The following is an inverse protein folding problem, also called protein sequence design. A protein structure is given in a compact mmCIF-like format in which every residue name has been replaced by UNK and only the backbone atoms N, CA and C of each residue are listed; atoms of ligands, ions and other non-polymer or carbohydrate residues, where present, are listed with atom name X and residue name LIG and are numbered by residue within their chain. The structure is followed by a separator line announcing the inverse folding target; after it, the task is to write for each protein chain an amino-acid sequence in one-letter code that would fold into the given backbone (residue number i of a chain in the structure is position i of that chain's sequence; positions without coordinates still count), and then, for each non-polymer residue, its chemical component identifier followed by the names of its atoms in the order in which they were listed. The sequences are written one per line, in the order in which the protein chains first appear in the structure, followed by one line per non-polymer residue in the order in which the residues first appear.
data_IF_867065861978
#
_entry.id   IF_867065861978
#
_cell.length_a   1.000
_cell.length_b   1.000
_cell.length_c   1.000
_cell.angle_alpha   90.00
_cell.angle_beta   90.00
_cell.angle_gamma   90.00
#
_symmetry.space_group_name_H-M   'P 1'
#
loop_
_entity.id
_entity.type
_entity.pdbx_description
1 polymer ?
#
# COMPACT_ATOMS: atom_id res chain seq x y z
N UNK A 1 21.27 14.16 29.91
CA UNK A 1 22.46 13.88 30.78
C UNK A 1 23.22 13.44 29.91
N UNK A 2 24.18 14.41 30.22
CA UNK A 2 25.52 14.61 28.94
C UNK A 2 26.37 13.77 29.50
N UNK A 3 26.56 12.64 29.15
CA UNK A 3 27.47 11.79 29.66
C UNK A 3 29.21 12.17 28.70
N UNK A 4 30.31 12.16 29.73
CA UNK A 4 31.89 12.86 29.33
C UNK A 4 32.37 11.39 28.97
N UNK A 5 32.23 10.93 27.37
CA UNK A 5 32.96 10.12 27.13
C UNK A 5 34.62 9.99 27.46
N UNK A 6 35.15 8.08 27.99
CA UNK A 6 36.30 8.03 27.79
C UNK A 6 37.09 7.88 26.66
N UNK A 7 38.61 8.73 26.43
CA UNK A 7 39.21 8.58 25.23
C UNK A 7 39.86 7.47 24.29
N UNK A 8 39.31 6.64 24.95
CA UNK A 8 39.61 4.95 23.74
C UNK A 8 38.56 3.86 23.55
N UNK A 9 37.07 4.31 23.87
CA UNK A 9 36.09 4.01 23.25
C UNK A 9 35.16 4.17 22.11
N UNK A 10 34.97 2.97 21.37
CA UNK A 10 34.93 3.70 19.72
C UNK A 10 33.22 3.74 20.41
N UNK A 11 32.30 4.54 19.53
CA UNK A 11 31.06 4.96 19.80
C UNK A 11 30.33 3.95 19.81
N UNK A 12 29.27 3.96 21.31
CA UNK A 12 28.26 2.59 20.59
C UNK A 12 27.57 2.75 19.35
N UNK A 13 27.29 3.84 18.95
CA UNK A 13 26.52 3.88 17.96
C UNK A 13 27.23 4.86 17.28
N UNK A 14 27.31 4.77 15.81
CA UNK A 14 28.07 5.61 14.85
C UNK A 14 26.83 5.77 13.30
N UNK A 15 26.48 6.81 13.41
CA UNK A 15 25.43 7.67 12.36
C UNK A 15 26.04 7.88 11.00
N UNK A 16 26.10 7.35 10.33
CA UNK A 16 26.62 8.18 9.16
C UNK A 16 25.56 9.36 8.42
N UNK A 17 26.60 10.30 8.22
CA UNK A 17 25.32 11.52 7.72
C UNK A 17 26.83 11.79 6.20
N UNK A 18 25.15 11.91 5.13
CA UNK A 18 26.11 12.39 3.78
C UNK A 18 25.61 13.32 2.85
N UNK A 19 26.19 14.06 2.17
CA UNK A 19 26.01 15.22 1.63
C UNK A 19 25.46 14.62 0.11
N UNK A 20 25.39 13.78 -0.13
CA UNK A 20 24.93 13.22 -1.29
C UNK A 20 23.67 11.37 -1.09
N UNK A 21 22.97 11.66 -2.14
CA UNK A 21 21.81 11.05 -2.06
C UNK A 21 22.21 9.56 -2.19
N UNK A 22 22.09 8.44 -1.93
CA UNK A 22 22.47 7.28 -1.94
C UNK A 22 21.26 6.47 -2.85
N UNK A 23 21.61 5.59 -3.54
CA UNK A 23 21.16 4.80 -4.55
C UNK A 23 20.43 3.85 -3.55
N UNK A 24 18.79 3.60 -3.82
CA UNK A 24 17.98 2.69 -3.46
C UNK A 24 18.15 1.25 -3.71
N UNK A 25 18.54 0.50 -5.29
CA UNK A 25 18.21 -0.43 -5.79
C UNK A 25 20.16 -0.57 -6.02
N UNK A 26 19.65 -2.43 -5.43
CA UNK A 26 20.99 -3.23 -4.99
C UNK A 26 21.77 -2.58 -3.84
N UNK A 27 20.97 -2.39 -3.09
CA UNK A 27 21.74 -1.63 -1.43
C UNK A 27 21.25 -2.15 -0.58
N UNK A 28 21.96 -3.05 -0.11
CA UNK A 28 21.41 -4.27 0.86
C UNK A 28 21.49 -3.27 2.27
N UNK A 29 22.46 -2.18 2.72
CA UNK A 29 22.73 -1.79 3.76
C UNK A 29 21.67 -0.50 4.56
N UNK A 30 21.28 -0.13 3.26
CA UNK A 30 20.29 0.87 2.97
C UNK A 30 19.50 1.18 3.91
N UNK A 31 18.59 0.21 4.02
CA UNK A 31 17.54 -0.10 5.38
C UNK A 31 17.77 -0.17 6.66
N UNK A 32 19.38 -0.96 6.91
CA UNK A 32 19.63 -1.40 8.21
C UNK A 32 20.99 0.08 8.74
N UNK A 33 21.06 0.47 7.90
CA UNK A 33 21.69 2.16 8.04
C UNK A 33 21.04 3.48 8.61
N UNK A 34 19.35 2.93 7.82
CA UNK A 34 17.81 3.83 8.22
C UNK A 34 17.77 3.85 9.25
N UNK A 35 17.83 2.59 9.25
CA UNK A 35 17.13 2.26 10.58
C UNK A 35 17.95 1.11 12.16
N UNK A 36 19.24 1.89 12.51
CA UNK A 36 19.96 0.79 13.47
C UNK A 36 19.28 0.12 14.52
N UNK A 37 18.25 0.83 15.12
CA UNK A 37 17.34 0.40 16.33
C UNK A 37 16.40 -0.79 15.66
N UNK A 38 16.12 -0.78 14.63
CA UNK A 38 15.47 -2.11 14.04
C UNK A 38 16.44 -3.31 13.55
N UNK A 39 17.67 -3.05 13.04
CA UNK A 39 19.13 -3.54 12.94
C UNK A 39 19.92 -3.49 13.60
N UNK A 40 20.08 -3.90 15.20
CA UNK A 40 21.00 -3.35 15.80
C UNK A 40 22.27 -4.43 15.53
N UNK A 41 22.66 -5.14 15.06
CA UNK A 41 23.71 -5.86 14.41
C UNK A 41 24.02 -5.56 13.42
N UNK A 42 23.26 -4.66 12.33
CA UNK A 42 24.01 -4.92 11.09
C UNK A 42 23.80 -5.78 10.28
N UNK A 43 22.47 -6.65 10.60
CA UNK A 43 22.35 -7.73 9.81
C UNK A 43 20.84 -8.22 9.14
N UNK A 44 20.26 -8.97 8.24
CA UNK A 44 19.27 -9.04 8.06
C UNK A 44 18.55 -7.85 7.05
N UNK A 45 19.48 -7.42 6.56
CA UNK A 45 19.65 -6.22 5.03
C UNK A 45 18.50 -6.99 3.94
N UNK A 46 17.86 -5.91 3.23
CA UNK A 46 17.04 -6.18 2.09
C UNK A 46 18.09 -6.31 0.68
N UNK A 47 17.69 -7.54 0.45
CA UNK A 47 18.29 -7.89 -1.17
C UNK A 47 19.50 -8.15 -0.90
N UNK A 48 19.95 -8.84 -0.11
CA UNK A 48 21.50 -9.63 0.35
C UNK A 48 21.89 -10.47 -0.72
N UNK A 49 22.36 -10.05 -1.64
CA UNK A 49 23.31 -11.20 -2.40
C UNK A 49 23.83 -12.14 -1.96
N UNK A 50 24.21 -12.59 -0.40
CA UNK A 50 24.14 -13.14 -0.40
C UNK A 50 23.51 -14.19 0.69
N UNK A 51 22.58 -14.03 0.69
CA UNK A 51 21.42 -15.19 1.14
C UNK A 51 21.17 -16.03 0.28
N UNK A 52 20.77 -17.52 0.69
CA UNK A 52 20.83 -18.67 -0.42
C UNK A 52 19.82 -19.01 -1.00
N UNK A 53 18.49 -18.50 -0.04
CA UNK A 53 17.50 -18.03 -0.75
C UNK A 53 17.11 -16.76 -1.07
N UNK A 54 16.92 -16.13 -2.47
CA UNK A 54 16.28 -15.17 -2.58
C UNK A 54 15.08 -14.31 -2.12
N UNK A 55 14.75 -13.36 -1.54
CA UNK A 55 13.64 -12.94 -1.07
C UNK A 55 13.34 -11.64 -1.62
N UNK A 56 12.05 -11.29 -1.85
CA UNK A 56 11.74 -10.09 -2.52
C UNK A 56 11.04 -8.91 -1.61
N UNK A 57 11.74 -8.24 -1.43
CA UNK A 57 11.86 -6.54 -0.95
C UNK A 57 10.56 -6.52 -0.30
N UNK A 58 9.30 -6.63 -0.90
CA UNK A 58 7.87 -6.91 -0.56
C UNK A 58 7.61 -8.41 0.60
N UNK A 59 8.26 -9.58 0.05
CA UNK A 59 7.90 -10.51 1.41
C UNK A 59 8.71 -10.52 2.36
N UNK A 60 10.33 -9.71 2.68
CA UNK A 60 10.64 -9.30 3.51
C UNK A 60 10.01 -8.11 4.15
N UNK A 61 9.44 -7.17 3.54
CA UNK A 61 8.79 -6.16 4.31
C UNK A 61 7.26 -6.85 4.95
N UNK A 62 7.10 -7.52 4.43
CA UNK A 62 5.82 -7.96 5.35
C UNK A 62 5.96 -9.15 6.73
N UNK A 63 7.53 -9.77 6.08
CA UNK A 63 7.49 -10.64 7.54
C UNK A 63 8.53 -9.64 8.59
N UNK A 64 8.87 -8.80 8.13
CA UNK A 64 9.04 -7.76 9.10
C UNK A 64 8.18 -7.29 9.79
N UNK A 65 6.92 -6.74 9.59
CA UNK A 65 6.08 -6.35 10.05
C UNK A 65 4.99 -7.59 10.81
N UNK A 66 5.26 -8.71 10.46
CA UNK A 66 5.22 -10.19 10.97
C UNK A 66 5.58 -11.07 12.28
N UNK A 67 6.92 -10.20 12.20
CA UNK A 67 7.45 -10.90 13.67
C UNK A 67 7.33 -10.90 15.08
N UNK A 68 7.17 -11.95 15.42
CA UNK A 68 7.36 -11.76 17.08
C UNK A 68 6.91 -10.61 18.05
N UNK A 69 8.04 -9.40 17.91
CA UNK A 69 8.55 -8.80 19.05
C UNK A 69 7.86 -7.25 18.31
N UNK A 70 7.40 -7.79 17.14
CA UNK A 70 6.37 -6.30 16.34
C UNK A 70 7.58 -4.75 16.58
N UNK A 71 8.33 -4.65 17.04
CA UNK A 71 9.40 -3.65 17.01
C UNK A 71 9.42 -2.80 15.26
N UNK A 72 9.15 -3.47 14.09
CA UNK A 72 8.77 -2.91 12.75
C UNK A 72 7.81 -2.03 13.04
N UNK A 73 6.74 -3.08 13.21
CA UNK A 73 5.24 -2.10 13.29
C UNK A 73 4.80 -1.05 14.09
N UNK A 74 5.72 -0.96 15.36
CA UNK A 74 5.64 0.29 16.23
C UNK A 74 6.83 1.25 15.92
N UNK A 75 7.18 1.11 14.66
CA UNK A 75 8.28 2.07 14.52
C UNK A 75 8.25 3.00 13.87
N UNK A 76 7.71 4.67 14.16
CA UNK A 76 6.83 5.63 13.76
C UNK A 76 7.52 6.10 12.07
N UNK A 77 8.39 5.15 11.14
CA UNK A 77 9.12 6.09 9.88
C UNK A 77 8.56 4.69 8.99
N UNK A 78 8.63 3.01 9.87
CA UNK A 78 9.44 2.45 8.77
C UNK A 78 8.34 1.99 7.59
N UNK A 79 7.39 2.19 7.84
CA UNK A 79 6.40 1.23 7.19
C UNK A 79 6.22 2.60 5.94
N UNK A 80 6.23 3.65 6.51
CA UNK A 80 5.88 4.65 5.41
C UNK A 80 7.20 4.61 4.16
N UNK A 81 8.54 4.48 5.11
CA UNK A 81 9.60 4.28 4.10
C UNK A 81 9.53 3.27 3.15
N UNK A 82 9.34 1.73 3.48
CA UNK A 82 9.37 0.76 3.05
C UNK A 82 8.12 0.54 1.62
N UNK A 83 6.49 1.49 2.39
CA UNK A 83 6.02 1.47 1.23
C UNK A 83 5.88 2.55 0.64
N UNK A 84 6.95 3.64 0.28
CA UNK A 84 7.14 4.48 -0.91
C UNK A 84 7.82 3.72 -1.03
N UNK A 85 9.40 2.65 -1.00
CA UNK A 85 10.17 2.35 -2.03
C UNK A 85 9.54 1.33 -2.80
N UNK A 86 8.39 0.64 -2.09
CA UNK A 86 7.93 -0.72 -3.34
C UNK A 86 6.85 0.33 -3.64
N UNK A 87 6.13 1.88 -3.80
CA UNK A 87 5.41 2.39 -4.60
C UNK A 87 6.24 2.79 -5.62
N UNK A 88 7.59 3.79 -5.81
CA UNK A 88 8.48 4.25 -5.85
C UNK A 88 9.23 2.87 -6.95
N UNK A 89 9.31 1.66 -6.99
CA UNK A 89 9.62 0.81 -7.36
C UNK A 89 8.56 0.12 -8.43
N UNK A 90 7.22 0.43 -8.14
CA UNK A 90 6.01 -0.33 -8.77
C UNK A 90 5.92 0.90 -10.14
N UNK A 91 6.18 1.84 -9.89
CA UNK A 91 6.18 3.31 -10.58
C UNK A 91 7.50 3.03 -12.01
N UNK A 92 8.65 2.67 -11.48
CA UNK A 92 9.93 2.65 -12.52
C UNK A 92 9.72 1.25 -12.98
N UNK A 93 9.34 0.10 -13.06
CA UNK A 93 8.95 -1.09 -13.52
C UNK A 93 8.05 -0.83 -14.39
N UNK A 94 6.66 -0.24 -14.57
CA UNK A 94 5.52 -0.01 -15.15
C UNK A 94 5.64 0.98 -16.50
N UNK A 95 6.61 2.00 -15.52
CA UNK A 95 7.42 2.99 -17.18
C UNK A 95 8.55 2.45 -17.43
N UNK A 96 9.22 1.75 -17.27
CA UNK A 96 9.97 0.84 -18.04
C UNK A 96 9.35 -0.30 -18.77
N UNK A 97 8.31 -0.87 -18.85
CA UNK A 97 7.46 -1.41 -19.50
C UNK A 97 6.57 -0.74 -20.37
N UNK A 98 6.07 0.74 -20.00
CA UNK A 98 5.32 1.60 -21.23
C UNK A 98 6.27 2.35 -21.97
N UNK A 99 7.74 2.67 -21.78
CA UNK A 99 8.00 3.45 -22.65
C UNK A 99 9.57 2.62 -22.68
N UNK A 100 9.06 2.21 -24.39
CA UNK A 100 10.46 1.00 -24.96
C UNK A 100 11.57 2.36 -24.61
N UNK A 101 13.04 1.76 -25.03
CA UNK A 101 14.07 2.33 -25.31
C UNK A 101 14.38 3.81 -26.72
N UNK A 102 13.46 3.41 -27.30
CA UNK A 102 13.17 4.36 -28.57
C UNK A 102 12.49 5.73 -28.26
N UNK A 103 11.23 5.33 -27.54
CA UNK A 103 10.47 6.38 -26.94
C UNK A 103 11.01 7.23 -25.59
N UNK A 104 12.01 6.85 -25.16
CA UNK A 104 12.73 7.55 -24.11
C UNK A 104 13.12 8.88 -23.86
N UNK A 105 13.64 9.14 -25.35
CA UNK A 105 14.30 10.24 -25.55
C UNK A 105 13.48 11.11 -26.04
N UNK A 106 12.72 10.93 -26.41
CA UNK A 106 11.40 11.50 -27.23
C UNK A 106 10.72 11.98 -26.14
N UNK A 107 9.92 11.19 -25.04
CA UNK A 107 9.40 11.44 -23.82
C UNK A 107 10.06 12.32 -22.80
N UNK A 108 11.33 11.98 -22.25
CA UNK A 108 12.33 12.77 -22.00
C UNK A 108 12.42 14.53 -22.97
N UNK A 109 12.77 14.46 -23.91
CA UNK A 109 12.59 15.87 -24.45
C UNK A 109 11.22 16.61 -24.22
N UNK A 110 10.12 15.79 -24.30
CA UNK A 110 9.02 16.28 -24.21
C UNK A 110 8.87 16.68 -23.11
N UNK A 111 8.97 15.85 -22.07
CA UNK A 111 9.10 16.29 -21.04
C UNK A 111 9.45 17.67 -20.10
N UNK A 112 11.18 17.71 -20.52
CA UNK A 112 12.07 19.18 -20.35
C UNK A 112 11.41 20.45 -21.65
N UNK A 113 10.98 20.12 -22.04
CA UNK A 113 10.23 20.78 -23.58
C UNK A 113 8.74 21.74 -22.97
N UNK A 114 7.94 21.15 -21.84
CA UNK A 114 6.98 21.45 -21.33
C UNK A 114 7.28 22.59 -20.70
N UNK A 115 6.38 23.90 -20.94
CA UNK A 115 6.34 24.75 -20.37
C UNK A 115 5.11 25.38 -19.21
N UNK A 116 5.59 25.54 -18.02
CA UNK A 116 4.51 25.68 -16.59
C UNK A 116 3.15 26.47 -17.03
N UNK A 117 3.18 27.18 -18.05
CA UNK A 117 2.29 28.13 -18.45
C UNK A 117 0.82 26.86 -19.31
N UNK A 118 1.65 26.11 -20.31
CA UNK A 118 1.17 25.32 -20.70
C UNK A 118 0.33 23.87 -19.90
N UNK A 119 1.11 23.56 -19.22
CA UNK A 119 0.52 22.93 -18.11
C UNK A 119 -0.49 23.21 -17.41
N UNK A 120 -0.72 24.50 -16.66
CA UNK A 120 -1.97 25.19 -16.57
C UNK A 120 -3.10 25.42 -17.13
N UNK A 121 -2.66 25.47 -18.44
CA UNK A 121 -3.82 25.93 -19.46
C UNK A 121 -4.39 24.45 -19.82
N UNK A 122 -3.69 23.66 -19.53
CA UNK A 122 -4.59 22.12 -20.14
C UNK A 122 -5.11 22.09 -18.62
N UNK A 123 -4.57 21.97 -17.78
CA UNK A 123 -5.48 21.91 -16.41
C UNK A 123 -6.81 22.79 -16.42
N UNK A 124 -6.61 23.67 -16.47
CA UNK A 124 -8.51 25.03 -16.52
C UNK A 124 -8.75 24.08 -17.28
N UNK A 125 -8.58 23.69 -18.75
CA UNK A 125 -9.10 23.11 -19.66
C UNK A 125 -10.04 21.85 -19.53
N UNK A 126 -9.45 20.83 -18.70
CA UNK A 126 -10.01 19.87 -18.00
C UNK A 126 -10.64 20.03 -16.92
N UNK A 127 -10.79 21.50 -16.41
CA UNK A 127 -11.27 21.12 -14.75
C UNK A 127 -12.82 21.63 -15.63
N UNK A 128 -12.80 22.69 -16.66
CA UNK A 128 -13.53 23.27 -17.67
C UNK A 128 -15.08 22.33 -18.34
N UNK A 129 -14.32 21.09 -17.92
CA UNK A 129 -14.77 19.83 -19.02
C UNK A 129 -14.48 19.68 -20.50
N UNK A 130 -13.30 20.65 -20.85
CA UNK A 130 -13.62 21.16 -22.22
C UNK A 130 -12.94 20.18 -23.59
N UNK A 131 -13.49 20.27 -24.42
CA UNK A 131 -12.81 19.19 -25.61
C UNK A 131 -11.53 19.10 -25.71
N UNK A 132 -10.78 18.01 -26.17
CA UNK A 132 -9.61 17.65 -26.92
C UNK A 132 -9.35 18.12 -28.15
N UNK A 133 -10.40 18.34 -28.84
CA UNK A 133 -10.36 18.85 -30.25
C UNK A 133 -9.46 20.66 -30.15
N UNK A 134 -10.82 21.22 -28.80
CA UNK A 134 -9.83 22.62 -28.68
C UNK A 134 -8.70 22.84 -28.35
N UNK A 135 -7.78 21.79 -27.83
CA UNK A 135 -6.03 21.96 -27.77
C UNK A 135 -5.67 22.54 -28.35
N UNK A 136 -4.61 23.59 -28.32
CA UNK A 136 -3.80 23.87 -29.11
C UNK A 136 -3.00 22.47 -29.24
N UNK A 137 -1.94 22.56 -30.53
CA UNK A 137 -0.94 21.73 -30.89
C UNK A 137 -0.16 21.26 -29.61
N UNK A 138 0.12 22.33 -28.88
CA UNK A 138 1.60 22.05 -27.57
C UNK A 138 0.79 21.63 -26.70
N UNK A 139 -0.68 21.91 -26.66
CA UNK A 139 -1.78 21.36 -25.45
C UNK A 139 -1.87 19.44 -25.81
N UNK A 140 -2.31 19.64 -26.89
CA UNK A 140 -2.28 18.29 -27.47
C UNK A 140 -0.71 17.32 -26.92
N UNK A 141 0.13 17.49 -26.92
CA UNK A 141 1.42 17.04 -26.03
C UNK A 141 1.37 17.06 -24.76
N UNK A 142 1.00 17.80 -24.54
CA UNK A 142 1.02 17.70 -22.71
C UNK A 142 -0.08 16.51 -22.50
N UNK A 143 -1.54 17.14 -23.19
CA UNK A 143 -2.22 15.78 -23.06
C UNK A 143 -2.08 14.07 -23.62
N UNK A 144 -0.96 14.06 -24.38
CA UNK A 144 -0.76 12.68 -24.96
C UNK A 144 0.48 12.13 -23.82
N UNK A 145 0.85 13.24 -23.36
CA UNK A 145 1.92 12.90 -21.92
C UNK A 145 1.38 12.46 -20.74
N UNK A 146 0.32 13.12 -20.66
CA UNK A 146 -0.56 12.59 -19.51
C UNK A 146 -1.33 11.54 -19.27
N UNK A 147 -2.24 11.52 -20.83
CA UNK A 147 -2.35 9.97 -20.86
C UNK A 147 -1.44 8.81 -21.00
N UNK A 148 0.13 8.69 -21.11
CA UNK A 148 0.98 7.68 -20.94
C UNK A 148 1.37 7.59 -19.49
N UNK A 149 1.28 8.79 -18.69
CA UNK A 149 1.08 9.30 -17.41
C UNK A 149 -0.01 8.26 -16.15
N UNK A 150 -0.98 8.38 -17.06
CA UNK A 150 -1.97 7.84 -16.55
C UNK A 150 -2.07 6.67 -16.52
N UNK A 151 -1.40 5.94 -17.85
CA UNK A 151 -1.67 4.36 -17.81
C UNK A 151 -0.61 3.83 -17.20
N UNK A 152 1.23 4.58 -16.89
CA UNK A 152 1.69 3.78 -15.92
C UNK A 152 1.26 4.19 -14.42
N UNK A 153 0.25 4.94 -13.82
CA UNK A 153 -0.26 5.54 -12.79
C UNK A 153 -1.37 4.54 -12.40
N UNK A 154 -1.95 3.86 -13.21
CA UNK A 154 -3.06 2.88 -13.38
C UNK A 154 -2.49 1.54 -12.58
N UNK A 155 -1.39 1.30 -12.79
CA UNK A 155 -0.84 -0.19 -11.96
C UNK A 155 -0.29 0.51 -10.81
N UNK A 156 -0.11 1.71 -10.23
CA UNK A 156 0.43 2.00 -8.89
C UNK A 156 -1.09 1.79 -7.77
N UNK A 157 -0.88 1.18 -6.90
CA UNK A 157 -2.15 1.05 -5.70
C UNK A 157 -2.22 2.38 -4.95
N UNK A 158 -3.65 2.45 -4.98
CA UNK A 158 -4.08 3.79 -4.63
C UNK A 158 -3.99 4.51 -5.26
N UNK A 159 -3.91 4.74 -6.44
CA UNK A 159 -3.54 6.06 -7.65
C UNK A 159 -5.00 6.22 -8.38
N UNK A 160 -5.36 7.12 -9.02
CA UNK A 160 -7.01 7.75 -9.19
C UNK A 160 -6.59 6.73 -10.32
N UNK A 161 -5.94 6.48 -11.16
CA UNK A 161 -6.14 5.69 -12.33
C UNK A 161 -5.92 4.24 -12.11
N UNK A 162 -5.54 3.90 -10.75
CA UNK A 162 -6.25 2.54 -10.47
C UNK A 162 -7.92 2.47 -10.23
N UNK A 163 -8.59 3.59 -9.52
CA UNK A 163 -9.55 3.32 -9.26
C UNK A 163 -10.83 3.56 -10.42
N UNK A 164 -9.73 4.35 -11.45
CA UNK A 164 -11.00 4.31 -12.98
C UNK A 164 -10.56 3.04 -13.26
N UNK A 165 -9.55 1.41 -13.01
CA UNK A 165 -9.26 0.60 -13.59
C UNK A 165 -10.55 -0.25 -12.88
N UNK A 166 -10.74 -0.26 -11.58
CA UNK A 166 -11.83 -0.96 -10.62
C UNK A 166 -13.32 -0.54 -10.88
N UNK A 167 -13.41 0.73 -11.33
CA UNK A 167 -14.49 1.14 -12.00
C UNK A 167 -14.92 0.04 -13.41
N UNK A 168 -13.69 0.18 -14.33
CA UNK A 168 -13.79 -0.41 -15.69
C UNK A 168 -14.33 -2.37 -15.23
N UNK A 169 -14.00 -2.71 -14.30
CA UNK A 169 -13.72 -4.12 -14.13
C UNK A 169 -14.74 -4.16 -13.60
N UNK A 170 -15.73 -3.54 -12.91
CA UNK A 170 -16.93 -3.37 -11.83
C UNK A 170 -17.59 -3.09 -13.32
N UNK A 171 -17.98 -3.04 -14.31
CA UNK A 171 -18.92 -2.68 -15.71
C UNK A 171 -19.09 -3.59 -16.46
N UNK A 172 -17.12 -4.23 -16.63
CA UNK A 172 -17.37 -5.87 -17.53
C UNK A 172 -17.88 -6.93 -16.75
N UNK A 173 -17.77 -7.15 -14.88
CA UNK A 173 -18.58 -7.58 -14.80
C UNK A 173 -20.30 -7.73 -14.79
N UNK A 174 -20.65 -6.23 -14.61
CA UNK A 174 -21.77 -6.05 -15.02
C UNK A 174 -22.64 -6.59 -16.49
N UNK A 175 -21.51 -6.50 -17.71
CA UNK A 175 -21.51 -6.80 -18.91
C UNK A 175 -21.85 -8.16 -18.97
N UNK A 176 -20.90 -8.90 -17.85
CA UNK A 176 -20.80 -10.50 -18.14
C UNK A 176 -22.08 -11.04 -16.78
N UNK A 177 -22.34 -10.54 -15.94
CA UNK A 177 -23.09 -11.09 -15.13
C UNK A 177 -24.76 -10.52 -14.37
N UNK A 178 -24.74 -9.22 -15.56
CA UNK A 178 -25.97 -8.50 -15.36
C UNK A 178 -25.75 -7.55 -14.16
N UNK A 179 -26.49 -6.41 -13.64
CA UNK A 179 -26.64 -5.76 -12.95
C UNK A 179 -26.53 -6.03 -11.76
N UNK A 180 -25.46 -6.21 -10.28
CA UNK A 180 -25.38 -5.85 -8.99
C UNK A 180 -26.87 -6.58 -8.70
N UNK A 181 -26.85 -7.08 -7.84
CA UNK A 181 -28.40 -6.83 -7.27
C UNK A 181 -28.12 -6.62 -5.68
N UNK A 182 -26.89 -6.45 -5.35
CA UNK A 182 -26.47 -5.97 -3.93
C UNK A 182 -25.13 -5.21 -4.88
N UNK A 183 -25.17 -4.13 -3.72
CA UNK A 183 -24.37 -2.72 -3.53
C UNK A 183 -23.76 -2.58 -2.27
N UNK A 184 -22.97 -3.17 -1.35
CA UNK A 184 -22.34 -2.61 -0.07
C UNK A 184 -21.01 -2.40 0.20
N UNK A 185 -21.30 -1.75 1.15
CA UNK A 185 -19.89 -0.76 1.78
C UNK A 185 -19.79 -1.45 3.19
N UNK A 186 -18.64 -2.43 3.44
CA UNK A 186 -18.05 -2.74 5.23
C UNK A 186 -17.49 -1.81 5.61
N UNK A 187 -17.64 -1.04 6.76
CA UNK A 187 -16.41 -0.59 7.35
C UNK A 187 -16.22 -0.77 8.60
N UNK A 188 -16.29 -2.12 9.30
CA UNK A 188 -15.80 -2.23 10.39
C UNK A 188 -15.17 -1.87 11.07
N UNK A 189 -15.03 -1.51 12.22
CA UNK A 189 -14.43 -0.35 13.13
C UNK A 189 -13.75 -1.42 13.95
N UNK A 190 -12.28 -0.71 14.05
CA UNK A 190 -11.66 -1.68 14.77
C UNK A 190 -11.62 -0.93 16.29
N UNK A 191 -12.13 0.50 16.50
CA UNK A 191 -12.08 0.64 17.80
C UNK A 191 -12.70 0.14 18.91
N UNK A 192 -13.84 -0.32 18.53
CA UNK A 192 -15.33 -0.76 19.53
C UNK A 192 -15.18 -2.18 19.34
N UNK A 193 -14.06 -3.07 18.77
CA UNK A 193 -14.15 -4.74 18.54
C UNK A 193 -13.47 -5.23 19.36
N UNK A 194 -13.69 -6.00 20.20
CA UNK A 194 -13.43 -6.86 21.08
C UNK A 194 -12.37 -8.00 20.47
N UNK A 195 -12.44 -8.51 19.22
CA UNK A 195 -11.42 -9.29 18.16
C UNK A 195 -10.23 -8.19 17.86
N UNK A 196 -10.50 -7.07 18.07
CA UNK A 196 -9.36 -5.85 17.46
C UNK A 196 -8.43 -5.95 18.44
N UNK A 197 -8.70 -6.17 19.63
CA UNK A 197 -8.21 -5.86 20.92
C UNK A 197 -7.30 -7.11 21.16
N UNK A 198 -7.95 -8.10 20.97
CA UNK A 198 -7.19 -9.31 20.97
C UNK A 198 -6.27 -9.41 20.07
N UNK A 199 -6.52 -9.04 18.83
CA UNK A 199 -5.47 -8.73 17.64
C UNK A 199 -4.03 -7.74 18.25
N UNK A 200 -4.24 -7.06 18.46
CA UNK A 200 -3.43 -6.41 19.34
C UNK A 200 -2.62 -7.06 20.60
N UNK A 201 -3.15 -8.16 20.54
CA UNK A 201 -2.58 -8.83 22.18
C UNK A 201 -3.22 -8.60 23.62
N UNK A 202 -4.52 -8.12 23.88
CA UNK A 202 -4.50 -7.88 25.06
C UNK A 202 -5.25 -9.30 25.00
N UNK A 203 -5.15 -10.03 26.41
CA UNK A 203 -5.32 -11.01 27.07
C UNK A 203 -6.55 -10.96 28.22
N UNK A 204 -6.69 -9.73 28.13
CA UNK A 204 -7.59 -10.06 29.09
C UNK A 204 -9.44 -9.96 28.37
N UNK A 205 -9.62 -9.51 27.08
CA UNK A 205 -10.76 -9.97 26.59
C UNK A 205 -10.75 -11.17 26.06
N UNK A 206 -11.98 -11.70 27.05
CA UNK A 206 -12.58 -13.20 26.76
C UNK A 206 -13.87 -12.76 25.75
N UNK A 207 -13.12 -13.68 24.21
CA UNK A 207 -14.13 -13.62 23.30
C UNK A 207 -14.99 -15.02 23.43
N UNK A 208 -15.64 -15.84 24.47
CA UNK A 208 -16.49 -16.49 24.92
C UNK A 208 -17.61 -15.72 25.25
N UNK A 209 -17.22 -14.72 26.09
CA UNK A 209 -18.44 -14.13 26.48
C UNK A 209 -19.17 -13.32 25.18
N UNK A 210 -20.58 -13.41 25.25
CA UNK A 210 -21.45 -12.51 24.56
C UNK A 210 -21.40 -10.95 24.62
N UNK A 211 -20.69 -10.37 25.34
CA UNK A 211 -20.84 -8.98 25.72
C UNK A 211 -19.44 -8.93 26.62
N UNK A 212 -17.88 -8.76 25.45
CA UNK A 212 -16.56 -9.08 26.07
C UNK A 212 -16.55 -7.81 26.89
N UNK A 213 -16.04 -7.78 28.38
CA UNK A 213 -15.77 -6.31 29.02
C UNK A 213 -14.73 -5.91 28.27
N UNK A 214 -14.58 -4.86 27.67
CA UNK A 214 -13.81 -3.71 26.87
C UNK A 214 -12.73 -3.15 27.87
N UNK A 215 -11.51 -2.74 27.70
CA UNK A 215 -10.97 -2.15 28.19
C UNK A 215 -11.12 -0.46 28.22
N UNK A 216 -10.63 0.39 29.16
CA UNK A 216 -10.75 2.05 28.78
C UNK A 216 -10.51 2.44 27.28
N UNK A 217 -11.85 3.21 26.49
CA UNK A 217 -11.57 3.91 25.43
C UNK A 217 -10.28 4.72 25.17
N UNK A 218 -9.98 5.47 25.94
CA UNK A 218 -8.43 6.02 25.49
C UNK A 218 -7.31 5.00 24.99
N UNK A 219 -7.20 3.76 25.96
CA UNK A 219 -6.21 2.99 25.34
C UNK A 219 -6.54 2.06 24.20
N UNK A 220 -8.48 2.33 24.26
CA UNK A 220 -8.27 1.48 22.52
C UNK A 220 -8.08 1.89 21.64
N UNK A 221 -8.23 3.79 21.45
CA UNK A 221 -7.65 4.42 20.56
C UNK A 221 -6.14 4.52 20.55
N UNK A 222 -5.29 4.36 21.77
CA UNK A 222 -3.93 4.60 21.85
C UNK A 222 -3.26 2.65 21.44
N UNK A 223 -3.80 1.81 21.20
CA UNK A 223 -3.54 0.85 20.31
C UNK A 223 -3.64 0.98 19.44
N UNK A 224 -5.15 1.20 18.71
CA UNK A 224 -5.04 1.49 17.35
C UNK A 224 -4.47 2.38 16.29
N UNK A 225 -3.76 3.41 17.70
CA UNK A 225 -2.70 4.44 16.46
C UNK A 225 -1.24 3.73 16.67
N UNK A 226 -0.82 2.80 17.68
CA UNK A 226 0.34 2.78 17.97
C UNK A 226 0.58 1.12 17.47
N UNK A 227 -0.62 0.43 16.62
CA UNK A 227 -0.89 -0.82 15.61
C UNK A 227 -1.15 -1.16 14.39
N UNK A 228 -1.15 0.00 13.39
CA UNK A 228 -1.66 -0.12 12.48
C UNK A 228 -1.59 -1.47 10.95
N UNK A 229 -0.58 -2.13 11.66
CA UNK A 229 -0.63 -3.41 11.81
C UNK A 229 -1.52 -4.32 11.95
N UNK A 230 -2.20 -4.43 12.82
CA UNK A 230 -3.15 -4.94 13.68
C UNK A 230 -4.38 -4.58 13.01
N UNK A 231 -4.30 -3.54 12.41
CA UNK A 231 -6.05 -2.68 12.46
C UNK A 231 -6.18 -2.98 10.97
N UNK A 232 -5.16 -3.10 10.51
CA UNK A 232 -5.51 -3.93 8.82
C UNK A 232 -5.36 -5.17 8.81
N UNK A 233 -4.85 -5.98 9.68
CA UNK A 233 -5.34 -7.43 9.63
C UNK A 233 -6.43 -7.77 10.31
N UNK A 234 -6.85 -7.02 11.29
CA UNK A 234 -8.42 -6.42 11.67
C UNK A 234 -9.32 -6.39 10.41
N UNK A 235 -9.39 -5.70 9.66
CA UNK A 235 -10.06 -5.14 8.70
C UNK A 235 -10.25 -6.31 7.47
N UNK A 236 -8.72 -6.34 7.25
CA UNK A 236 -8.74 -7.50 6.04
C UNK A 236 -9.76 -9.13 6.46
N UNK A 237 -9.56 -8.73 7.95
CA UNK A 237 -9.98 -10.50 8.59
C UNK A 237 -11.49 -10.43 8.31
N UNK A 238 -12.10 -9.21 8.64
CA UNK A 238 -13.40 -9.14 9.12
C UNK A 238 -14.23 -8.82 8.19
N UNK A 239 -13.72 -8.24 7.17
CA UNK A 239 -14.15 -8.08 5.32
C UNK A 239 -14.37 -9.94 4.90
N UNK A 240 -13.29 -10.28 4.74
CA UNK A 240 -13.12 -11.56 4.51
C UNK A 240 -13.74 -12.66 5.27
N UNK A 241 -14.09 -12.77 6.18
CA UNK A 241 -14.63 -13.14 7.14
C UNK A 241 -16.54 -13.27 6.71
N UNK A 242 -16.80 -11.96 6.91
CA UNK A 242 -18.57 -11.62 6.32
C UNK A 242 -18.61 -11.95 4.98
N UNK A 243 -17.19 -11.87 4.00
CA UNK A 243 -17.81 -12.48 2.44
C UNK A 243 -17.94 -13.66 2.72
N UNK A 244 -17.41 -14.31 3.27
CA UNK A 244 -16.92 -16.07 3.53
C UNK A 244 -18.19 -16.03 3.80
N UNK A 245 -18.69 -16.32 5.12
CA UNK A 245 -19.49 -16.97 6.01
C UNK A 245 -20.60 -16.46 6.15
N UNK A 246 -20.92 -14.79 6.32
CA UNK A 246 -22.46 -14.60 5.95
C UNK A 246 -22.94 -14.48 4.57
N UNK A 247 -21.71 -14.46 3.56
CA UNK A 247 -22.72 -13.96 2.01
C UNK A 247 -22.11 -15.49 1.32
N UNK A 248 -21.57 -16.36 2.35
CA UNK A 248 -21.19 -17.98 1.60
C UNK A 248 -20.42 -17.93 0.10
N UNK A 249 -18.79 -17.33 0.47
CA UNK A 249 -18.42 -16.90 -0.69
C UNK A 249 -17.35 -17.92 -0.50
N UNK A 250 -16.81 -18.49 -1.33
CA UNK A 250 -15.40 -19.96 -1.37
C UNK A 250 -14.31 -18.89 -2.03
N UNK A 251 -13.74 -18.35 -1.52
CA UNK A 251 -12.72 -17.22 -2.18
C UNK A 251 -11.24 -18.32 -3.11
N UNK A 252 -11.60 -19.46 -2.56
CA UNK A 252 -10.16 -20.71 -2.91
C UNK A 252 -10.79 -21.47 -4.27
N UNK A 253 -11.98 -21.35 -4.45
CA UNK A 253 -12.83 -21.58 -5.47
C UNK A 253 -13.39 -20.71 -6.79
N UNK A 254 -13.53 -19.39 -6.06
CA UNK A 254 -14.17 -18.68 -7.19
C UNK A 254 -15.64 -18.50 -7.05
N UNK A 255 -16.54 -19.30 -6.21
CA UNK A 255 -17.46 -19.33 -6.35
C UNK A 255 -18.46 -19.43 -4.95
N UNK A 256 -19.58 -19.22 -5.38
CA UNK A 256 -20.48 -19.89 -3.19
C UNK A 256 -20.51 -20.90 -3.33
N UNK A 257 -20.59 -21.06 -1.58
CA UNK A 257 -20.52 -22.23 -0.68
C UNK A 257 -21.74 -23.06 -1.26
N UNK A 258 -21.76 -24.33 -0.77
CA UNK A 258 -23.08 -25.58 -1.61
C UNK A 258 -24.34 -24.65 -0.62
N UNK A 259 -24.40 -24.70 0.75
CA UNK A 259 -25.32 -23.70 1.52
C UNK A 259 -25.69 -22.90 0.75
N UNK A 260 -24.96 -21.75 0.42
CA UNK A 260 -25.01 -20.27 -0.11
C UNK A 260 -24.60 -19.88 1.48
N UNK A 261 -25.01 -18.31 1.57
CA UNK A 261 -25.15 -17.57 2.60
C UNK A 261 -26.49 -16.62 2.72
N UNK A 262 -26.71 -15.79 3.95
CA UNK A 262 -28.12 -14.97 4.16
C UNK A 262 -28.66 -14.35 2.86
N UNK A 263 -28.05 -14.15 1.65
CA UNK A 263 -28.71 -13.51 0.43
C UNK A 263 -28.86 -15.01 -0.40
N UNK A 264 -28.57 -16.13 -0.08
CA UNK A 264 -28.80 -17.40 -1.35
C UNK A 264 -27.48 -17.40 -1.65
N UNK A 265 -27.43 -17.70 -3.15
CA UNK A 265 -26.17 -18.40 -4.01
C UNK A 265 -25.46 -17.49 -4.47
N UNK A 266 -24.31 -16.72 -4.19
CA UNK A 266 -23.98 -15.80 -4.87
C UNK A 266 -22.96 -16.08 -6.68
N UNK A 267 -24.12 -16.08 -7.40
CA UNK A 267 -23.13 -15.95 -8.98
C UNK A 267 -21.46 -15.35 -9.39
N UNK A 268 -21.47 -14.01 -8.72
CA UNK A 268 -20.51 -13.87 -9.02
C UNK A 268 -20.26 -12.23 -7.65
N UNK A 269 -18.88 -12.42 -7.29
CA UNK A 269 -18.67 -11.53 -6.28
C UNK A 269 -17.53 -10.53 -7.04
N UNK A 270 -17.21 -8.97 -6.67
CA UNK A 270 -16.37 -8.18 -6.73
C UNK A 270 -16.39 -7.38 -5.71
N UNK A 271 -15.12 -7.32 -5.33
CA UNK A 271 -14.60 -6.50 -3.69
C UNK A 271 -13.28 -5.85 -4.19
N UNK A 272 -13.52 -4.62 -3.77
CA UNK A 272 -12.04 -3.85 -3.36
C UNK A 272 -11.90 -3.39 -2.51
N UNK A 273 -10.78 -3.04 -1.80
CA UNK A 273 -10.34 -2.41 -0.30
C UNK A 273 -9.55 -1.19 -0.93
N UNK A 274 -9.91 -0.30 -0.43
CA UNK A 274 -9.35 1.00 0.01
C UNK A 274 -8.84 0.97 1.21
#
# INVERSE_FOLDING_TARGET
MNLIRPPNEKPDLSIFSGSEAIGEYNNPDLLMGMFPTLFPYGKGGFEDPHREVPVSFETQANYCLDIANRCFRYHESFIFVVMNMIQRRQAHLHTHFAVNEPDFESVASDISGIHPETLKSVAKHLEEEGSVQDLTAEEKKVFALLEKVKTISSKIMGSEASKILYRNEIKAYCGHFAIPHIFFTANPSPQNSPLFQLMCGDTSINLDERFPEMVDYVKHCIRLANDPVAALDFFNFSCKAMIQFLFGWDFKKGRSSREGGIIGHLKAFYGTNE
#
